data_IF_464539006066
#
_entry.id   IF_464539006066
#
_cell.length_a   1.000
_cell.length_b   1.000
_cell.length_c   1.000
_cell.angle_alpha   90.00
_cell.angle_beta   90.00
_cell.angle_gamma   90.00
#
_symmetry.space_group_name_H-M   'P 1'
#
loop_
_entity.id
_entity.type
_entity.pdbx_description
1 polymer ?
#
# COMPACT_ATOMS: atom_id res chain seq x y z
N UNK A 1 -6.01 6.59 -7.41
CA UNK A 1 -7.11 6.95 -6.94
C UNK A 1 -8.34 6.53 -7.94
N UNK A 2 -7.77 6.51 -9.15
CA UNK A 2 -9.06 6.43 -10.30
C UNK A 2 -8.75 4.72 -10.28
N UNK A 3 -7.54 4.29 -10.13
CA UNK A 3 -7.56 2.94 -10.25
C UNK A 3 -8.39 2.11 -9.45
N UNK A 4 -8.46 2.41 -7.97
CA UNK A 4 -9.03 1.86 -6.78
C UNK A 4 -10.60 2.24 -7.29
N UNK A 5 -11.27 3.11 -7.61
CA UNK A 5 -12.42 3.40 -8.36
C UNK A 5 -13.06 2.11 -8.92
N UNK A 6 -12.09 2.53 -10.30
CA UNK A 6 -12.38 1.28 -11.00
C UNK A 6 -12.97 -0.25 -10.82
N UNK A 7 -11.73 -0.55 -10.05
CA UNK A 7 -11.75 -1.76 -9.22
C UNK A 7 -12.88 -1.76 -8.18
N UNK A 8 -13.55 -1.05 -7.49
CA UNK A 8 -14.73 -0.70 -6.37
C UNK A 8 -15.20 -0.92 -7.67
N UNK A 9 -15.51 0.10 -8.80
CA UNK A 9 -16.72 0.13 -9.83
C UNK A 9 -17.31 -1.61 -10.47
N UNK A 10 -16.21 -2.23 -10.24
CA UNK A 10 -16.32 -3.51 -11.48
C UNK A 10 -16.56 -4.69 -10.19
N UNK A 11 -16.05 -4.61 -8.99
CA UNK A 11 -16.66 -5.65 -8.26
C UNK A 11 -16.64 -5.04 -6.23
N UNK A 12 -18.10 -4.14 -6.24
CA UNK A 12 -18.56 -3.59 -5.48
C UNK A 12 -18.92 -4.78 -4.12
N UNK A 13 -18.53 -5.60 -4.34
CA UNK A 13 -18.95 -6.50 -3.14
C UNK A 13 -17.81 -7.40 -2.85
N UNK A 14 -16.91 -6.81 -3.39
CA UNK A 14 -14.91 -7.72 -3.15
C UNK A 14 -14.49 -6.05 -2.03
N UNK A 15 -13.92 -7.10 -1.37
CA UNK A 15 -12.90 -6.39 -0.33
C UNK A 15 -11.62 -6.19 -1.20
N UNK A 16 -10.99 -4.67 -0.85
CA UNK A 16 -9.90 -4.54 -1.81
C UNK A 16 -8.94 -4.82 -0.57
N UNK A 17 -7.65 -4.52 -0.96
CA UNK A 17 -6.40 -4.65 -0.25
C UNK A 17 -5.61 -4.35 -0.78
N UNK A 18 -4.90 -2.32 -0.51
CA UNK A 18 -4.07 -2.37 -1.10
C UNK A 18 -2.88 -2.22 -0.86
N UNK A 19 -1.54 -2.63 -1.40
CA UNK A 19 -0.30 -2.98 -1.32
C UNK A 19 0.44 -1.62 -1.91
N UNK A 20 0.67 -0.65 -0.69
CA UNK A 20 1.37 0.33 -1.74
C UNK A 20 2.76 0.85 -1.02
N UNK A 21 3.55 0.80 -2.13
CA UNK A 21 5.06 1.35 -1.56
C UNK A 21 5.43 2.66 -1.94
N UNK A 22 5.89 3.44 -1.09
CA UNK A 22 5.78 4.78 -1.38
C UNK A 22 7.28 5.05 -2.33
N UNK A 23 7.51 5.77 -3.29
CA UNK A 23 8.52 6.52 -4.21
C UNK A 23 9.10 7.22 -3.69
N UNK A 24 10.54 7.51 -3.48
CA UNK A 24 10.83 8.38 -3.33
C UNK A 24 10.47 9.35 -1.97
N UNK A 25 11.51 9.76 -1.44
CA UNK A 25 11.40 10.78 0.00
C UNK A 25 10.88 12.13 -0.47
N UNK A 26 11.04 12.44 -1.37
CA UNK A 26 10.72 14.45 -2.14
C UNK A 26 9.46 14.21 -2.04
N UNK A 27 8.80 12.94 -3.59
CA UNK A 27 7.55 13.13 -3.73
C UNK A 27 6.57 12.65 -2.86
N UNK A 28 7.06 11.93 -1.60
CA UNK A 28 5.90 11.44 -0.55
C UNK A 28 5.48 12.92 0.13
N UNK A 29 6.89 12.90 0.51
CA UNK A 29 6.70 14.18 1.25
C UNK A 29 5.98 15.41 0.85
N UNK A 30 6.13 15.52 -0.23
CA UNK A 30 5.69 17.06 -0.98
C UNK A 30 4.15 16.56 -1.49
N UNK A 31 3.37 15.04 -1.74
CA UNK A 31 2.36 14.59 -1.80
C UNK A 31 1.77 14.22 -0.87
N UNK A 32 2.16 14.26 0.67
CA UNK A 32 1.65 13.16 1.48
C UNK A 32 0.04 13.14 1.60
N UNK A 33 -0.36 14.81 1.78
CA UNK A 33 -1.85 14.90 1.74
C UNK A 33 -3.22 13.77 0.55
N UNK A 34 -2.34 14.46 -0.23
CA UNK A 34 -2.90 13.69 -1.95
C UNK A 34 -2.92 12.34 -2.02
N UNK A 35 -1.55 11.44 -1.46
CA UNK A 35 -1.45 9.96 -1.19
C UNK A 35 -2.55 9.58 -0.21
N UNK A 36 -2.51 10.34 0.84
CA UNK A 36 -3.48 10.33 1.81
C UNK A 36 -4.97 9.79 2.04
N UNK A 37 -5.12 10.47 0.74
CA UNK A 37 -6.55 10.15 0.52
C UNK A 37 -6.89 9.55 -0.59
N UNK A 38 -5.81 8.93 -1.23
CA UNK A 38 -6.45 7.97 -2.23
C UNK A 38 -6.47 6.60 -2.21
N UNK A 39 -6.84 6.42 -0.98
CA UNK A 39 -7.41 4.84 -0.21
C UNK A 39 -8.50 4.72 0.28
N UNK A 40 -9.63 5.94 0.17
CA UNK A 40 -10.77 5.62 0.61
C UNK A 40 -11.36 4.38 -0.08
N UNK A 41 -11.70 3.62 -0.77
CA UNK A 41 -11.72 2.46 -1.36
C UNK A 41 -11.43 1.20 -1.07
N UNK A 42 -10.14 1.65 -0.21
CA UNK A 42 -9.44 0.22 0.05
C UNK A 42 -9.63 0.03 1.57
N UNK A 43 -10.47 -1.12 1.94
CA UNK A 43 -10.73 -1.86 3.23
C UNK A 43 -9.35 -2.24 4.44
N UNK A 44 -8.17 -2.08 3.63
CA UNK A 44 -7.06 -2.15 4.33
C UNK A 44 -5.70 -1.52 3.22
N UNK A 45 -4.86 -0.94 4.25
CA UNK A 45 -3.75 -1.00 3.25
C UNK A 45 -2.66 -1.59 3.74
N UNK A 46 -1.64 -1.95 3.02
CA UNK A 46 -0.48 -2.35 3.60
C UNK A 46 0.79 -1.86 3.37
N UNK A 47 1.20 -1.06 4.14
CA UNK A 47 2.09 0.05 3.54
C UNK A 47 3.59 -0.82 3.72
N UNK A 48 4.00 -0.80 2.52
CA UNK A 48 5.74 -1.21 2.24
C UNK A 48 6.83 0.00 2.53
N UNK A 49 8.23 -0.83 2.84
CA UNK A 49 8.75 0.52 3.05
C UNK A 49 9.41 1.23 1.38
N UNK A 50 9.56 2.49 2.05
CA UNK A 50 9.69 3.65 0.89
C UNK A 50 10.77 3.34 0.21
N UNK A 51 10.38 3.13 -1.94
CA UNK A 51 11.79 2.89 -2.47
C UNK A 51 12.29 4.32 -2.80
N UNK A 52 13.40 4.33 -2.21
CA UNK A 52 14.00 5.65 -2.28
C UNK A 52 14.74 6.21 -4.08
N UNK A 53 15.01 5.34 -5.11
CA UNK A 53 15.21 5.30 -6.10
C UNK A 53 16.24 6.29 -6.36
N UNK A 54 17.48 6.05 -5.52
CA UNK A 54 18.58 6.40 -5.80
C UNK A 54 19.27 7.84 -4.82
N UNK A 55 17.63 8.13 -3.96
CA UNK A 55 17.50 9.28 -2.68
C UNK A 55 18.32 9.06 -1.66
N UNK A 56 18.53 9.77 -1.12
CA UNK A 56 19.24 9.76 0.40
C UNK A 56 18.33 9.74 1.19
N UNK A 57 18.05 8.79 2.07
CA UNK A 57 16.92 8.94 3.31
C UNK A 57 16.93 9.96 4.13
N UNK A 58 15.40 10.79 3.72
CA UNK A 58 14.92 12.13 4.73
C UNK A 58 14.65 11.34 5.62
N UNK A 59 15.11 11.92 6.68
CA UNK A 59 14.32 12.21 8.49
C UNK A 59 13.01 12.87 8.37
N UNK A 60 12.59 14.03 7.86
CA UNK A 60 11.43 14.64 7.45
C UNK A 60 10.30 13.36 7.46
N UNK A 61 10.63 11.72 6.48
CA UNK A 61 9.64 11.40 6.60
C UNK A 61 9.89 9.93 7.79
N UNK A 62 8.35 10.21 8.17
CA UNK A 62 7.82 8.98 9.46
C UNK A 62 6.83 8.52 8.62
N UNK A 63 7.51 6.90 8.39
CA UNK A 63 6.70 5.73 7.99
C UNK A 63 5.22 5.74 8.80
N UNK A 64 5.10 5.74 10.63
CA UNK A 64 4.33 5.73 10.73
C UNK A 64 3.33 7.10 10.95
N UNK A 65 3.79 8.17 11.12
CA UNK A 65 3.35 9.27 11.02
C UNK A 65 2.39 9.07 9.31
N UNK A 66 3.23 8.18 8.56
CA UNK A 66 2.32 8.84 7.11
C UNK A 66 1.26 7.85 7.55
N UNK A 67 1.53 6.63 7.71
CA UNK A 67 0.53 5.37 7.96
C UNK A 67 -0.91 5.93 8.94
N UNK A 68 -0.73 6.78 9.84
CA UNK A 68 -1.72 7.22 10.67
C UNK A 68 -2.52 8.59 9.60
N UNK A 69 -1.83 8.95 8.70
CA UNK A 69 -2.37 9.92 8.17
C UNK A 69 -3.17 9.60 7.18
N UNK A 70 -2.71 8.36 6.28
CA UNK A 70 -3.70 7.32 5.64
C UNK A 70 -4.90 6.82 5.89
N UNK A 71 -4.75 6.73 7.05
CA UNK A 71 -5.69 5.85 8.21
C UNK A 71 -6.42 6.81 8.14
N UNK A 72 -6.80 8.03 9.01
CA UNK A 72 -7.65 9.18 9.02
C UNK A 72 -7.88 9.51 7.92
N UNK A 73 -7.13 9.70 6.65
CA UNK A 73 -7.62 10.79 5.79
C UNK A 73 -8.67 9.41 4.61
N UNK A 74 -8.34 8.25 4.71
CA UNK A 74 -8.68 7.42 3.67
C UNK A 74 -9.97 6.60 4.47
N UNK A 75 -10.14 6.71 5.73
CA UNK A 75 -11.00 5.70 6.40
C UNK A 75 -10.89 4.61 6.77
N UNK A 76 -9.43 4.29 6.53
CA UNK A 76 -8.86 2.65 6.31
C UNK A 76 -8.01 2.08 7.30
N UNK A 77 -7.67 1.05 7.55
CA UNK A 77 -6.68 0.42 8.58
C UNK A 77 -5.82 0.14 7.41
N UNK A 78 -4.92 0.45 8.25
CA UNK A 78 -3.00 0.62 7.34
C UNK A 78 -2.19 -0.20 8.40
N UNK A 79 -1.18 -1.07 7.61
CA UNK A 79 -0.90 -2.12 8.25
C UNK A 79 0.54 -1.82 7.85
N UNK A 80 1.60 -1.71 8.69
CA UNK A 80 3.07 -1.17 8.14
C UNK A 80 4.03 -2.82 7.75
N UNK A 81 4.44 -2.81 7.01
CA UNK A 81 5.51 -3.92 7.19
C UNK A 81 6.96 -3.69 6.74
N UNK A 82 7.69 -4.14 7.47
CA UNK A 82 8.83 -3.81 6.85
C UNK A 82 9.95 -4.53 5.98
N UNK A 83 9.24 -5.39 5.56
CA UNK A 83 9.85 -6.48 4.02
C UNK A 83 8.94 -7.63 3.57
N UNK A 84 9.53 -8.18 2.25
CA UNK A 84 8.69 -9.02 1.45
C UNK A 84 8.36 -10.37 2.62
N UNK A 85 9.22 -10.54 2.85
CA UNK A 85 8.79 -11.69 4.18
C UNK A 85 7.82 -11.65 5.27
N UNK A 86 7.76 -10.65 5.93
CA UNK A 86 6.48 -9.91 6.36
C UNK A 86 5.50 -9.88 5.60
N UNK A 87 5.26 -8.82 4.20
CA UNK A 87 4.52 -9.24 3.55
C UNK A 87 3.63 -10.74 3.22
N UNK A 88 4.18 -11.75 2.47
CA UNK A 88 4.24 -13.09 2.50
C UNK A 88 3.18 -13.28 3.95
N UNK A 89 4.11 -13.41 5.00
CA UNK A 89 3.52 -13.86 6.04
C UNK A 89 2.20 -13.25 6.23
N UNK A 90 2.10 -12.31 6.43
CA UNK A 90 1.21 -11.09 6.47
C UNK A 90 -0.27 -11.83 5.65
N UNK A 91 -0.40 -12.53 4.14
CA UNK A 91 -0.85 -12.85 3.53
C UNK A 91 -1.31 -13.80 3.50
N UNK A 92 -0.32 -14.84 3.88
CA UNK A 92 -0.50 -16.30 4.17
C UNK A 92 -1.72 -16.39 5.18
N UNK A 93 -1.04 -15.29 6.23
CA UNK A 93 -3.01 -15.67 7.39
C UNK A 93 -3.62 -15.12 7.29
N UNK A 94 -3.76 -13.97 6.64
CA UNK A 94 -5.17 -13.17 6.62
C UNK A 94 -6.10 -12.70 5.35
N UNK A 95 -5.36 -13.77 4.59
CA UNK A 95 -5.89 -13.65 2.58
C UNK A 95 -7.74 -14.80 3.05
N UNK A 96 -8.51 -13.45 2.25
CA UNK A 96 -9.79 -14.21 2.29
C UNK A 96 -9.90 -14.36 1.10
N UNK A 97 -10.87 -15.23 0.31
CA UNK A 97 -11.69 -15.35 -1.21
C UNK A 97 -12.13 -14.47 -1.34
N UNK A 98 -12.40 -13.73 -0.59
CA UNK A 98 -13.61 -12.13 -1.34
C UNK A 98 -13.13 -10.89 -1.25
N UNK A 99 -11.64 -10.99 -1.46
CA UNK A 99 -10.48 -9.91 -1.01
C UNK A 99 -9.96 -10.10 -2.49
N UNK A 100 -9.68 -8.68 -3.21
CA UNK A 100 -9.05 -8.39 -4.55
C UNK A 100 -7.76 -7.63 -3.86
N UNK A 101 -6.46 -7.60 -3.95
CA UNK A 101 -5.09 -7.06 -3.94
C UNK A 101 -4.81 -6.38 -5.09
N UNK A 102 -4.31 -5.30 -4.63
CA UNK A 102 -4.05 -4.70 -5.43
C UNK A 102 -2.14 -3.91 -5.20
N UNK A 103 -1.71 -4.05 -6.23
CA UNK A 103 0.01 -3.43 -5.95
C UNK A 103 -0.09 -2.09 -6.78
N UNK A 104 0.61 -1.03 -5.86
CA UNK A 104 0.75 0.17 -6.39
C UNK A 104 1.79 0.68 -5.69
N UNK A 105 2.88 1.33 -6.88
CA UNK A 105 4.06 1.55 -6.72
C UNK A 105 4.85 1.26 -7.47
N UNK A 106 6.12 1.86 -7.57
CA UNK A 106 7.22 1.29 -8.47
C UNK A 106 8.22 0.85 -7.66
N UNK A 107 9.46 0.52 -8.59
CA UNK A 107 10.75 -0.42 -8.01
C UNK A 107 10.42 -1.88 -7.60
N UNK A 108 10.50 -2.29 -6.37
CA UNK A 108 10.19 -3.37 -5.88
C UNK A 108 8.55 -4.55 -6.19
N UNK A 109 8.15 -3.24 -5.75
CA UNK A 109 6.70 -4.28 -5.33
C UNK A 109 6.33 -4.96 -6.57
N UNK A 110 6.37 -4.68 -7.67
CA UNK A 110 6.00 -5.54 -8.89
C UNK A 110 6.46 -6.78 -8.44
N UNK A 111 7.76 -7.12 -8.46
CA UNK A 111 8.27 -8.44 -8.03
C UNK A 111 7.88 -8.91 -6.85
N UNK A 112 7.47 -8.20 -5.34
CA UNK A 112 7.02 -8.73 -4.06
C UNK A 112 5.35 -9.18 -4.69
N UNK A 113 4.86 -8.75 -5.74
CA UNK A 113 3.27 -9.27 -6.20
C UNK A 113 3.71 -10.70 -7.09
N UNK A 114 4.40 -10.61 -7.86
CA UNK A 114 4.65 -11.64 -8.67
C UNK A 114 5.14 -12.63 -8.15
N UNK A 115 5.75 -12.77 -6.58
CA UNK A 115 6.60 -14.07 -5.47
C UNK A 115 5.45 -13.92 -4.93
N UNK A 116 4.60 -13.22 -4.19
CA UNK A 116 3.12 -13.62 -3.61
C UNK A 116 2.21 -14.28 -4.24
N UNK A 117 1.72 -14.42 -5.58
CA UNK A 117 1.06 -14.64 -6.78
C UNK A 117 1.37 -15.94 -6.45
N UNK A 118 2.47 -15.68 -6.75
CA UNK A 118 3.26 -18.11 -6.46
C UNK A 118 3.30 -18.41 -5.65
N UNK A 119 3.07 -17.83 -4.72
CA UNK A 119 3.78 -18.60 -2.99
C UNK A 119 2.12 -18.83 -2.43
N UNK A 120 1.19 -18.43 -2.71
CA UNK A 120 -0.29 -18.75 -2.38
C UNK A 120 -1.25 -19.76 -3.14
#
# INVERSE_FOLDING_TARGET
>A
RSILEGVYNVNPKRKIISVFEPHRYSRVISLKKEFAKCFFRSNRVILCPLYAAGEKKNIKFDVIKFGELIAQNSNTQVIIIKNEIELEKYFKKNLNDNEIVIGMGAGSISKWMFKLKHSL
#
